data_IF_769258110925
#
_entry.id   IF_769258110925
#
_cell.length_a   1.000
_cell.length_b   1.000
_cell.length_c   1.000
_cell.angle_alpha   90.00
_cell.angle_beta   90.00
_cell.angle_gamma   90.00
#
_symmetry.space_group_name_H-M   'P 1'
#
loop_
_entity.id
_entity.type
_entity.pdbx_description
1 polymer ?
#
# COMPACT_ATOMS: atom_id res chain seq x y z
N UNK A 1 -71.71 -36.31 -22.39
CA UNK A 1 -70.86 -35.48 -22.88
C UNK A 1 -69.29 -35.37 -22.34
N UNK A 2 -68.47 -35.79 -22.89
CA UNK A 2 -67.52 -36.18 -22.46
C UNK A 2 -66.38 -34.81 -22.94
N UNK A 3 -65.52 -34.33 -21.96
CA UNK A 3 -64.33 -33.20 -22.09
C UNK A 3 -63.13 -33.61 -21.71
N UNK A 4 -62.46 -34.11 -22.39
CA UNK A 4 -60.59 -34.67 -21.91
C UNK A 4 -59.72 -33.31 -21.51
N UNK A 5 -59.19 -32.83 -19.91
CA UNK A 5 -58.05 -32.55 -19.92
C UNK A 5 -57.00 -32.31 -20.48
N UNK A 6 -56.80 -31.10 -20.75
CA UNK A 6 -54.98 -30.68 -21.52
C UNK A 6 -54.08 -31.08 -20.55
N UNK A 7 -53.27 -32.10 -21.80
CA UNK A 7 -51.94 -32.35 -20.60
C UNK A 7 -50.96 -31.03 -20.90
N UNK A 8 -50.39 -30.63 -19.45
CA UNK A 8 -49.93 -29.60 -19.15
C UNK A 8 -48.52 -30.28 -19.72
N UNK A 9 -47.48 -29.79 -20.73
CA UNK A 9 -46.06 -30.45 -21.05
C UNK A 9 -44.78 -29.43 -20.19
N UNK A 10 -44.39 -30.21 -18.92
CA UNK A 10 -43.51 -29.94 -18.49
C UNK A 10 -42.56 -29.41 -19.09
N UNK A 11 -41.93 -27.85 -19.18
CA UNK A 11 -40.61 -27.83 -19.91
C UNK A 11 -39.43 -28.70 -18.86
N UNK A 12 -37.91 -28.93 -19.32
CA UNK A 12 -37.11 -29.47 -18.67
C UNK A 12 -36.27 -28.26 -18.12
N UNK A 13 -36.09 -27.89 -16.62
CA UNK A 13 -35.17 -27.09 -16.06
C UNK A 13 -33.95 -27.30 -16.93
N UNK A 14 -33.32 -25.98 -16.99
CA UNK A 14 -31.85 -25.88 -17.73
C UNK A 14 -31.11 -26.32 -16.88
N UNK A 15 -29.60 -26.77 -16.76
CA UNK A 15 -29.00 -27.06 -15.52
C UNK A 15 -28.31 -25.81 -15.76
N UNK A 16 -27.86 -25.21 -14.14
CA UNK A 16 -26.97 -23.96 -14.15
C UNK A 16 -25.98 -24.09 -15.01
N UNK A 17 -24.86 -23.61 -16.01
CA UNK A 17 -23.71 -23.40 -16.36
C UNK A 17 -22.56 -23.73 -15.62
N UNK A 18 -21.53 -24.92 -15.32
CA UNK A 18 -20.68 -24.81 -14.59
C UNK A 18 -19.62 -23.52 -15.00
N UNK A 19 -19.34 -22.53 -13.56
CA UNK A 19 -18.43 -21.56 -13.56
C UNK A 19 -17.05 -22.56 -14.47
N UNK A 20 -15.89 -21.40 -15.09
CA UNK A 20 -15.21 -22.06 -15.44
C UNK A 20 -14.01 -21.79 -13.89
N UNK A 21 -13.58 -23.32 -13.63
CA UNK A 21 -12.21 -23.49 -13.01
C UNK A 21 -11.39 -22.66 -13.36
N UNK A 22 -10.44 -21.62 -11.60
CA UNK A 22 -9.56 -20.55 -12.09
C UNK A 22 -8.64 -21.91 -12.11
N UNK A 23 -8.06 -21.31 -13.27
CA UNK A 23 -6.53 -21.95 -13.01
C UNK A 23 -5.38 -21.47 -12.35
N UNK A 24 -5.57 -22.45 -11.55
CA UNK A 24 -4.32 -21.92 -10.65
C UNK A 24 -3.15 -21.81 -11.46
N UNK A 25 -2.60 -20.39 -10.81
CA UNK A 25 -1.23 -20.20 -11.39
C UNK A 25 -0.15 -20.85 -10.60
N UNK A 26 0.54 -21.57 -10.91
CA UNK A 26 1.57 -22.11 -9.98
C UNK A 26 2.65 -21.56 -10.01
N UNK A 27 2.88 -20.90 -8.90
CA UNK A 27 3.91 -19.70 -8.33
C UNK A 27 4.87 -20.71 -8.45
N UNK A 28 5.84 -20.49 -9.05
CA UNK A 28 6.99 -21.21 -9.69
C UNK A 28 7.75 -19.74 -8.45
N UNK A 29 8.52 -21.32 -7.61
CA UNK A 29 9.31 -20.40 -6.64
C UNK A 29 9.53 -19.57 -5.59
N UNK A 30 9.16 -19.75 -4.57
CA UNK A 30 8.97 -18.78 -3.21
C UNK A 30 10.76 -18.88 -3.05
N UNK A 31 11.57 -18.05 -3.40
CA UNK A 31 12.98 -17.69 -2.88
C UNK A 31 12.19 -16.57 -1.91
N UNK A 32 13.10 -17.20 -0.70
CA UNK A 32 12.55 -16.71 1.35
C UNK A 32 12.74 -15.19 0.73
N UNK A 33 11.63 -14.49 1.39
CA UNK A 33 11.65 -12.92 1.29
C UNK A 33 13.20 -12.39 1.48
N UNK A 34 13.91 -12.27 0.81
CA UNK A 34 15.16 -11.35 1.04
C UNK A 34 15.15 -10.04 2.08
N UNK A 35 14.41 -10.26 3.29
CA UNK A 35 14.67 -8.94 4.16
C UNK A 35 15.81 -7.89 4.21
N UNK A 36 15.72 -7.41 2.68
CA UNK A 36 16.90 -6.46 2.64
C UNK A 36 16.64 -5.74 4.17
N UNK A 37 17.91 -5.72 4.81
CA UNK A 37 18.21 -5.03 6.03
C UNK A 37 18.35 -3.41 5.36
N UNK A 38 17.42 -2.57 5.32
CA UNK A 38 17.21 -1.09 5.06
C UNK A 38 18.52 -0.80 5.73
N UNK A 39 19.71 -0.40 5.23
CA UNK A 39 20.83 0.21 5.85
C UNK A 39 20.59 1.76 5.37
N UNK A 40 19.96 2.30 6.11
CA UNK A 40 19.44 3.51 5.65
C UNK A 40 20.60 4.20 6.36
N UNK A 41 21.09 5.22 5.48
CA UNK A 41 22.21 5.88 5.46
C UNK A 41 22.00 6.91 7.06
N UNK A 42 22.91 6.88 8.15
CA UNK A 42 23.11 7.96 9.15
C UNK A 42 22.42 9.26 8.59
N UNK A 43 21.31 9.81 8.76
CA UNK A 43 21.25 11.07 8.73
C UNK A 43 22.20 11.84 9.18
N UNK A 44 23.04 12.32 9.17
CA UNK A 44 23.67 13.86 9.80
C UNK A 44 23.13 14.83 10.26
N UNK A 45 23.00 15.29 11.39
CA UNK A 45 22.12 16.19 11.63
C UNK A 45 22.50 17.59 10.94
N UNK A 46 20.60 18.15 10.58
CA UNK A 46 20.74 19.10 9.40
C UNK A 46 20.46 20.08 9.71
N UNK A 47 21.32 21.27 9.81
CA UNK A 47 21.15 22.70 10.02
C UNK A 47 20.03 22.98 9.00
N UNK A 48 19.14 23.17 9.96
CA UNK A 48 17.89 23.93 9.67
C UNK A 48 18.00 25.36 8.33
N UNK A 49 18.69 25.95 8.74
CA UNK A 49 19.05 27.33 7.56
C UNK A 49 19.83 26.93 6.30
N UNK A 50 20.37 25.43 6.23
CA UNK A 50 21.10 25.38 5.36
C UNK A 50 20.08 25.06 4.03
N UNK A 51 20.65 25.25 2.84
CA UNK A 51 19.62 25.65 1.76
C UNK A 51 19.36 23.86 1.19
N UNK A 52 18.52 23.36 0.76
CA UNK A 52 18.38 21.73 0.84
C UNK A 52 19.00 21.63 -0.44
N UNK A 53 19.92 20.82 -0.80
CA UNK A 53 20.61 20.03 -2.14
C UNK A 53 19.42 19.32 -1.91
N UNK A 54 18.72 18.91 -2.85
CA UNK A 54 17.79 17.72 -3.29
C UNK A 54 18.77 16.66 -3.56
N UNK A 55 19.10 15.63 -3.39
CA UNK A 55 17.54 14.36 -2.45
C UNK A 55 18.51 14.18 -1.18
N UNK A 56 17.62 14.64 0.17
CA UNK A 56 18.51 14.55 1.58
C UNK A 56 17.98 13.16 1.81
N UNK A 57 17.00 11.84 1.37
CA UNK A 57 16.31 11.17 1.63
C UNK A 57 15.87 9.80 0.45
N UNK A 58 16.76 8.68 0.26
CA UNK A 58 16.18 7.57 -0.50
C UNK A 58 14.62 7.52 -0.28
N UNK A 59 13.29 8.16 -1.30
CA UNK A 59 12.19 7.47 -0.65
C UNK A 59 11.49 6.71 -2.22
N UNK A 60 11.12 5.44 -1.98
CA UNK A 60 10.84 4.43 -2.88
C UNK A 60 9.54 5.60 -3.70
N UNK A 61 9.58 4.89 -5.06
CA UNK A 61 8.89 5.97 -6.04
C UNK A 61 7.81 4.95 -6.52
N UNK A 62 8.31 3.51 -6.79
CA UNK A 62 7.51 2.60 -7.01
C UNK A 62 6.36 2.15 -6.19
N UNK A 63 5.35 1.14 -7.39
CA UNK A 63 4.24 1.09 -6.35
C UNK A 63 4.77 -0.10 -5.56
N UNK A 64 3.70 -0.60 -4.08
CA UNK A 64 4.14 -1.50 -3.32
C UNK A 64 2.93 -3.05 -3.17
N UNK A 65 3.14 -3.48 -4.18
CA UNK A 65 2.37 -4.84 -4.51
C UNK A 65 2.69 -6.17 -4.04
N UNK A 66 2.01 -6.65 -3.10
CA UNK A 66 2.36 -8.12 -2.54
C UNK A 66 3.63 -8.29 -1.79
N UNK A 67 4.02 -7.03 -1.37
CA UNK A 67 5.18 -7.30 -1.36
C UNK A 67 6.36 -6.98 -1.74
N UNK A 68 6.40 -6.81 -2.81
CA UNK A 68 7.46 -6.30 -3.93
C UNK A 68 6.83 -5.12 -4.79
N UNK A 69 8.10 -4.06 -4.79
CA UNK A 69 8.25 -2.83 -5.63
C UNK A 69 8.06 -3.16 -7.16
N UNK A 70 7.44 -2.62 -7.62
CA UNK A 70 6.98 -2.89 -9.21
C UNK A 70 6.33 -1.40 -9.76
N UNK A 71 6.95 -0.91 -11.30
CA UNK A 71 6.99 0.25 -11.87
C UNK A 71 5.88 0.17 -12.03
N UNK A 72 5.04 1.52 -12.24
CA UNK A 72 3.71 1.57 -12.73
C UNK A 72 3.64 1.29 -14.37
N UNK A 73 2.67 0.68 -14.95
CA UNK A 73 2.23 0.28 -16.64
C UNK A 73 1.73 1.46 -16.88
N UNK A 74 1.21 2.62 -16.66
CA UNK A 74 1.19 3.95 -17.11
C UNK A 74 2.36 4.75 -17.16
N UNK A 75 3.47 4.22 -16.84
CA UNK A 75 5.13 4.94 -16.58
C UNK A 75 4.80 5.56 -15.26
N UNK A 76 5.12 7.00 -15.31
CA UNK A 76 5.43 8.22 -13.95
C UNK A 76 4.85 9.52 -14.42
N UNK A 77 4.30 10.31 -12.96
CA UNK A 77 4.12 11.46 -13.19
C UNK A 77 5.13 12.09 -11.91
N UNK A 78 5.32 13.69 -12.62
CA UNK A 78 6.31 14.33 -11.39
C UNK A 78 5.40 15.02 -10.26
N UNK A 79 6.19 14.94 -9.32
CA UNK A 79 5.60 15.59 -7.96
C UNK A 79 6.40 17.05 -8.15
N UNK A 80 5.61 17.96 -7.53
CA UNK A 80 6.05 19.36 -7.48
C UNK A 80 5.83 19.93 -6.07
N UNK A 81 7.13 20.86 -6.11
CA UNK A 81 6.82 21.45 -5.16
C UNK A 81 5.98 22.60 -4.92
N UNK A 82 5.08 22.85 -4.16
CA UNK A 82 3.98 23.96 -4.63
C UNK A 82 4.63 25.33 -4.21
N UNK A 83 5.77 25.60 -3.46
CA UNK A 83 5.95 26.45 -2.99
C UNK A 83 7.12 27.38 -4.22
N UNK A 84 7.60 26.54 -4.93
CA UNK A 84 8.86 27.21 -6.10
C UNK A 84 8.01 26.19 -7.29
N UNK A 85 7.29 25.81 -7.64
CA UNK A 85 7.03 24.48 -8.90
C UNK A 85 8.09 23.57 -9.09
N UNK A 86 9.49 23.50 -8.77
CA UNK A 86 10.63 22.37 -8.94
C UNK A 86 9.71 20.71 -8.76
N UNK A 87 10.42 20.06 -9.69
CA UNK A 87 10.19 18.83 -9.42
C UNK A 87 10.87 18.03 -8.36
N UNK A 88 10.22 17.34 -7.42
CA UNK A 88 10.34 16.86 -6.51
C UNK A 88 10.74 15.42 -6.67
N UNK A 89 10.10 14.63 -7.49
CA UNK A 89 10.39 13.12 -7.85
C UNK A 89 9.16 12.92 -8.99
N UNK A 90 9.39 11.53 -9.98
CA UNK A 90 8.50 11.01 -10.27
C UNK A 90 8.36 9.99 -10.10
N UNK A 91 6.74 9.53 -9.99
CA UNK A 91 6.15 8.34 -9.04
C UNK A 91 5.64 7.84 -9.92
N UNK A 92 5.45 6.51 -9.61
CA UNK A 92 4.76 5.27 -10.62
C UNK A 92 3.43 5.72 -10.93
N UNK A 93 2.64 5.71 -12.08
CA UNK A 93 1.57 5.91 -12.31
C UNK A 93 0.71 4.48 -12.44
N UNK A 94 0.16 4.02 -11.77
CA UNK A 94 -0.39 2.51 -11.74
C UNK A 94 -1.92 2.47 -12.68
N UNK A 95 -2.27 1.05 -13.31
CA UNK A 95 -3.02 0.82 -14.25
C UNK A 95 -3.80 0.16 -12.69
N UNK A 96 -5.43 0.81 -13.96
CA UNK A 96 -6.44 0.16 -12.98
C UNK A 96 -5.94 -1.11 -12.45
N UNK A 97 -5.65 -2.41 -13.66
CA UNK A 97 -5.42 -3.50 -13.69
C UNK A 97 -4.04 -3.98 -12.30
N UNK A 98 -3.63 -2.93 -12.15
CA UNK A 98 -2.26 -2.83 -10.94
C UNK A 98 -2.80 -2.35 -9.79
N UNK A 99 -4.30 -1.78 -9.49
CA UNK A 99 -4.91 -1.31 -8.31
C UNK A 99 -5.58 -2.59 -7.78
N UNK A 100 -6.12 -3.46 -9.09
CA UNK A 100 -6.97 -4.44 -8.66
C UNK A 100 -5.98 -5.95 -8.35
N UNK A 101 -4.75 -6.04 -8.68
CA UNK A 101 -3.63 -6.72 -8.06
C UNK A 101 -3.24 -6.28 -6.49
N UNK A 102 -3.14 -5.16 -6.53
CA UNK A 102 -2.87 -4.73 -4.91
C UNK A 102 -3.73 -5.03 -4.23
N UNK A 103 -5.47 -4.60 -4.55
CA UNK A 103 -6.22 -5.52 -3.91
C UNK A 103 -6.87 -6.98 -3.42
N UNK A 104 -6.52 -7.73 -4.49
CA UNK A 104 -6.34 -9.04 -4.33
C UNK A 104 -5.31 -9.81 -3.68
N UNK A 105 -3.84 -8.85 -3.52
CA UNK A 105 -2.91 -9.48 -2.70
C UNK A 105 -2.98 -9.05 -1.50
N UNK A 106 -3.57 -8.08 -0.92
CA UNK A 106 -4.34 -7.76 0.57
C UNK A 106 -5.58 -8.60 0.96
N UNK A 107 -6.52 -8.89 0.10
CA UNK A 107 -7.24 -10.17 0.29
C UNK A 107 -6.87 -11.25 0.69
N UNK A 108 -6.09 -11.88 -0.43
CA UNK A 108 -5.03 -12.98 0.33
C UNK A 108 -4.22 -13.16 1.20
N UNK A 109 -3.54 -11.68 1.94
CA UNK A 109 -2.99 -11.69 2.82
C UNK A 109 -4.23 -11.35 4.31
N UNK A 110 -4.96 -11.34 3.93
CA UNK A 110 -6.58 -11.24 5.44
C UNK A 110 -6.44 -12.60 6.14
N UNK A 111 -6.58 -13.89 5.65
CA UNK A 111 -6.36 -14.81 6.32
C UNK A 111 -5.56 -15.30 7.50
N UNK A 112 -4.37 -15.32 6.89
CA UNK A 112 -2.87 -15.23 7.39
C UNK A 112 -2.54 -14.12 8.57
N UNK A 113 -3.42 -12.92 8.42
CA UNK A 113 -2.92 -11.67 8.95
C UNK A 113 -3.87 -12.37 10.28
N UNK A 114 -5.55 -12.39 9.77
CA UNK A 114 -5.88 -12.82 10.92
C UNK A 114 -5.84 -14.17 12.07
N UNK A 115 -5.24 -15.03 11.83
CA UNK A 115 -4.75 -16.33 12.63
C UNK A 115 -3.27 -15.50 13.45
N UNK A 116 -2.50 -14.19 13.04
CA UNK A 116 -1.80 -13.67 13.36
C UNK A 116 -1.94 -13.23 14.67
N UNK A 117 -1.32 -13.66 16.47
CA UNK A 117 -1.90 -13.55 17.63
C UNK A 117 -2.08 -11.99 17.74
N UNK A 118 -2.76 -11.85 18.84
CA UNK A 118 -2.41 -10.34 18.90
C UNK A 118 -1.63 -9.73 19.58
N UNK A 119 -1.06 -10.38 19.97
CA UNK A 119 0.37 -9.99 20.38
C UNK A 119 1.08 -9.56 19.52
N UNK A 120 1.68 -10.58 18.44
CA UNK A 120 2.26 -10.55 17.15
C UNK A 120 1.66 -8.84 16.26
N UNK A 121 0.55 -8.96 15.99
CA UNK A 121 -0.26 -7.80 15.50
C UNK A 121 0.33 -6.40 16.32
N UNK A 122 0.63 -6.68 17.72
CA UNK A 122 0.78 -5.44 18.49
C UNK A 122 2.16 -4.97 18.64
N UNK A 123 2.92 -6.06 17.94
CA UNK A 123 4.07 -6.18 18.08
C UNK A 123 4.66 -5.43 17.09
N UNK A 124 3.87 -5.67 15.86
CA UNK A 124 4.42 -4.90 14.63
C UNK A 124 4.00 -3.81 14.62
N UNK A 125 3.01 -3.30 14.96
CA UNK A 125 2.17 -1.97 15.55
C UNK A 125 3.12 -0.93 15.84
N UNK A 126 3.36 -1.31 17.28
CA UNK A 126 4.51 -0.65 17.78
C UNK A 126 5.85 -0.43 17.38
N UNK A 127 6.16 -1.20 16.51
CA UNK A 127 7.72 -1.41 15.95
C UNK A 127 7.58 -0.40 14.95
N UNK A 128 6.09 -0.15 13.77
CA UNK A 128 5.76 0.93 13.29
C UNK A 128 5.91 2.12 13.71
N UNK A 129 5.24 2.36 15.34
CA UNK A 129 4.96 3.83 15.44
C UNK A 129 6.55 4.05 16.14
N UNK A 130 7.16 2.93 16.59
CA UNK A 130 8.86 3.59 16.98
C UNK A 130 9.70 4.08 15.51
N UNK A 131 9.50 3.44 14.70
CA UNK A 131 9.92 3.48 13.69
C UNK A 131 9.25 5.48 12.58
N UNK A 132 8.28 5.17 13.02
CA UNK A 132 7.68 6.51 12.36
C UNK A 132 7.80 7.69 13.49
N UNK A 133 8.01 7.44 14.43
CA UNK A 133 8.59 8.62 15.74
C UNK A 133 10.30 8.76 15.49
N UNK A 134 10.77 7.81 15.20
CA UNK A 134 12.24 7.85 15.00
C UNK A 134 12.57 9.25 13.58
N UNK A 135 11.66 8.66 12.36
CA UNK A 135 11.85 9.45 11.27
C UNK A 135 11.08 10.62 11.26
N UNK A 136 10.38 11.40 12.27
CA UNK A 136 9.71 12.41 12.50
C UNK A 136 10.01 13.87 11.79
N UNK A 137 11.43 14.15 11.90
CA UNK A 137 11.88 15.13 10.95
C UNK A 137 12.27 14.84 9.30
N UNK A 138 12.53 13.41 9.09
CA UNK A 138 12.29 13.48 7.23
C UNK A 138 11.06 13.11 7.11
N UNK A 139 9.97 12.56 7.81
CA UNK A 139 8.51 12.80 6.89
C UNK A 139 7.68 13.87 6.67
N UNK A 140 7.85 14.47 8.25
CA UNK A 140 7.78 16.28 8.47
C UNK A 140 8.46 16.64 7.03
N UNK A 141 9.72 16.78 6.74
CA UNK A 141 9.99 17.65 5.56
C UNK A 141 9.17 17.35 4.38
N UNK A 142 9.21 16.18 4.07
CA UNK A 142 8.38 15.66 2.93
C UNK A 142 7.17 15.76 2.83
N UNK A 143 6.58 16.13 3.63
CA UNK A 143 5.09 16.81 3.63
C UNK A 143 5.40 18.14 3.43
N UNK A 144 5.90 18.59 3.52
CA UNK A 144 6.14 20.10 3.94
C UNK A 144 6.76 20.35 2.19
N UNK A 145 7.48 19.76 1.40
CA UNK A 145 7.85 19.42 0.10
C UNK A 145 6.81 19.71 -0.27
N UNK A 146 5.58 18.21 -0.23
CA UNK A 146 4.81 17.85 -1.47
C UNK A 146 4.17 19.13 -1.12
N UNK A 147 3.05 19.28 0.14
CA UNK A 147 2.26 19.88 0.18
C UNK A 147 2.16 21.27 0.23
N UNK A 148 3.55 22.07 1.26
CA UNK A 148 3.94 23.32 1.04
C UNK A 148 3.60 23.99 2.64
N UNK A 149 2.71 22.79 3.63
CA UNK A 149 2.44 23.63 4.69
C UNK A 149 3.94 24.01 5.69
N UNK A 150 3.92 24.68 6.68
CA UNK A 150 4.49 24.60 7.85
C UNK A 150 5.38 23.49 8.31
N UNK A 151 6.44 23.60 8.63
CA UNK A 151 7.42 22.36 8.90
C UNK A 151 6.63 21.99 10.46
N UNK A 152 6.17 22.64 11.14
CA UNK A 152 5.97 22.57 12.59
C UNK A 152 4.37 21.81 12.43
N UNK A 153 3.52 22.16 11.54
CA UNK A 153 2.15 21.57 11.10
C UNK A 153 2.54 19.55 10.65
N UNK A 154 3.62 19.77 9.92
CA UNK A 154 3.78 19.16 9.34
C UNK A 154 4.15 17.79 10.33
N UNK A 155 5.31 18.18 11.53
CA UNK A 155 5.28 17.46 12.32
C UNK A 155 4.37 17.13 13.49
N UNK A 156 4.04 18.20 13.71
CA UNK A 156 2.05 17.53 14.74
C UNK A 156 1.51 16.52 13.29
N UNK A 157 1.47 16.61 12.18
CA UNK A 157 0.23 15.77 11.52
C UNK A 157 1.48 14.08 11.74
N UNK A 158 2.58 14.25 11.78
CA UNK A 158 3.37 12.88 11.81
C UNK A 158 2.85 12.41 13.30
N UNK A 159 3.24 13.18 14.32
CA UNK A 159 2.89 12.49 15.84
C UNK A 159 1.51 11.99 15.82
N UNK A 160 0.34 12.99 15.00
CA UNK A 160 -0.59 12.60 15.14
C UNK A 160 -1.18 10.99 14.72
N UNK A 161 -0.61 10.81 13.58
CA UNK A 161 -0.66 9.68 12.66
C UNK A 161 0.37 8.33 13.39
N UNK A 162 1.16 8.39 14.26
CA UNK A 162 1.97 7.18 14.83
C UNK A 162 1.23 7.56 16.41
N UNK A 163 0.71 7.95 16.83
CA UNK A 163 -0.32 8.08 17.34
C UNK A 163 -1.94 6.82 17.18
N UNK A 164 -1.80 7.06 15.90
CA UNK A 164 -3.06 5.81 15.44
C UNK A 164 -2.26 4.37 16.06
N UNK A 165 -0.67 4.27 15.38
CA UNK A 165 -0.36 2.50 15.66
C UNK A 165 -0.20 2.46 16.74
N UNK A 166 -0.11 3.38 17.46
CA UNK A 166 -0.45 2.83 19.21
C UNK A 166 -1.46 2.28 19.86
N UNK A 167 -2.40 3.24 19.67
CA UNK A 167 -3.69 2.88 19.87
C UNK A 167 -4.21 1.75 19.72
N UNK A 168 -4.30 1.39 18.43
CA UNK A 168 -4.38 0.13 17.73
C UNK A 168 -3.46 -0.71 18.51
N UNK A 169 -2.07 -0.87 18.59
CA UNK A 169 -1.21 -1.59 19.26
C UNK A 169 -1.61 -2.02 21.05
N UNK A 170 -2.18 -1.21 21.81
CA UNK A 170 -2.86 -1.50 23.00
C UNK A 170 -4.07 -1.85 23.01
#
# INVERSE_FOLDING_TARGET
MTTSPESSAQKPAEKPAAKPAAKSAQLRGRTEPHVHSFNMPQLEPIDPYERPSYPFFYVPTDLLIGGTWVTGDNGSFPVHNPSCGQILAHVADASVEQGIEALDAACDARASWAATSVRERADILNRAYTLMTQRTEVIARLMTLEMGKPLDQSRGEVAYAANYLRWYAE
#
